data_IF_522322830055
#
_entry.id   IF_522322830055
#
_cell.length_a   1.000
_cell.length_b   1.000
_cell.length_c   1.000
_cell.angle_alpha   90.00
_cell.angle_beta   90.00
_cell.angle_gamma   90.00
#
_symmetry.space_group_name_H-M   'P 1'
#
loop_
_entity.id
_entity.type
_entity.pdbx_description
1 polymer ?
#
# COMPACT_ATOMS: atom_id res chain seq x y z
N UNK A 1 34.05 30.77 60.81
CA UNK A 1 33.41 30.28 61.98
C UNK A 1 31.85 29.57 61.11
N UNK A 2 32.04 28.65 61.33
CA UNK A 2 30.65 27.84 61.45
C UNK A 2 29.65 27.80 62.46
N UNK A 3 28.36 27.73 62.61
CA UNK A 3 27.73 26.45 62.26
C UNK A 3 26.45 26.46 61.60
N UNK A 4 26.20 25.48 60.59
CA UNK A 4 25.81 24.49 60.10
C UNK A 4 23.73 24.00 61.34
N UNK A 5 23.23 23.29 59.91
CA UNK A 5 21.57 23.50 60.31
C UNK A 5 21.31 22.32 59.07
N UNK A 6 21.04 21.00 59.27
CA UNK A 6 20.44 20.05 58.06
C UNK A 6 18.53 20.99 57.43
N UNK A 7 18.82 20.00 55.89
CA UNK A 7 18.23 19.72 55.19
C UNK A 7 17.68 18.32 54.08
N UNK A 8 17.12 17.30 54.95
CA UNK A 8 16.76 16.30 54.21
C UNK A 8 16.42 16.34 52.80
N UNK A 9 16.83 14.84 52.26
CA UNK A 9 16.54 14.41 50.90
C UNK A 9 15.37 14.04 51.05
N UNK A 10 14.25 14.53 49.71
CA UNK A 10 13.06 13.71 49.60
C UNK A 10 12.95 13.29 48.24
N UNK A 11 12.98 12.07 47.85
CA UNK A 11 13.01 10.79 46.98
C UNK A 11 11.16 11.23 46.65
N UNK A 12 11.08 11.55 45.21
CA UNK A 12 9.81 11.38 44.89
C UNK A 12 10.10 10.29 43.79
N UNK A 13 9.45 9.24 44.41
CA UNK A 13 8.70 7.87 43.68
C UNK A 13 7.77 8.37 42.51
N UNK A 14 7.64 7.91 41.51
CA UNK A 14 6.57 8.26 40.57
C UNK A 14 6.09 6.60 39.93
N UNK A 15 4.65 6.51 40.47
CA UNK A 15 4.48 4.72 40.43
C UNK A 15 4.02 5.27 38.74
N UNK A 16 4.47 3.82 38.18
CA UNK A 16 4.30 3.23 36.53
C UNK A 16 3.08 3.49 36.48
N UNK A 17 1.80 3.35 35.81
CA UNK A 17 1.04 3.01 35.42
C UNK A 17 0.82 1.92 34.42
N UNK A 18 0.17 0.87 34.09
CA UNK A 18 0.19 -0.03 33.66
C UNK A 18 0.17 -0.21 31.84
N UNK A 19 0.75 -0.94 30.78
CA UNK A 19 0.65 -1.16 29.97
C UNK A 19 -0.50 -1.83 29.23
N UNK A 20 -1.01 -1.17 28.42
CA UNK A 20 -2.48 -1.83 27.84
C UNK A 20 -2.21 -2.49 26.39
N UNK A 21 -1.56 -3.30 26.29
CA UNK A 21 -1.40 -4.04 24.93
C UNK A 21 -2.51 -4.26 23.93
N UNK A 22 -2.14 -3.04 23.08
CA UNK A 22 -2.79 -3.80 21.89
C UNK A 22 -2.43 -4.20 20.83
N UNK A 23 -2.84 -5.09 20.63
CA UNK A 23 -2.35 -6.24 19.45
C UNK A 23 -2.87 -6.16 18.11
N UNK A 24 -1.93 -5.12 17.84
CA UNK A 24 -2.30 -5.26 15.91
C UNK A 24 -1.44 -6.09 15.33
N UNK A 25 -1.83 -6.70 14.32
CA UNK A 25 -1.15 -7.56 13.52
C UNK A 25 0.25 -7.10 13.03
N UNK A 26 1.47 -7.80 13.64
CA UNK A 26 2.63 -7.26 13.40
C UNK A 26 2.99 -7.67 12.02
N UNK A 27 3.26 -6.91 11.35
CA UNK A 27 3.17 -6.94 9.60
C UNK A 27 5.07 -7.11 9.47
N UNK A 28 6.01 -8.02 9.65
CA UNK A 28 7.37 -7.96 9.75
C UNK A 28 7.64 -7.56 8.07
N UNK A 29 8.28 -6.88 7.86
CA UNK A 29 9.24 -6.63 6.57
C UNK A 29 10.68 -7.79 6.48
N UNK A 30 10.69 -9.17 6.03
CA UNK A 30 11.24 -10.00 6.41
C UNK A 30 12.65 -9.67 5.21
N UNK A 31 14.44 -9.36 5.64
CA UNK A 31 15.44 -8.92 4.98
C UNK A 31 15.40 -10.03 3.76
N UNK A 32 14.43 -11.04 3.66
CA UNK A 32 14.95 -11.90 2.82
C UNK A 32 13.94 -11.41 1.13
N UNK A 33 13.03 -10.89 1.49
CA UNK A 33 12.78 -9.87 0.20
C UNK A 33 12.95 -9.48 -0.69
N UNK A 34 14.01 -8.68 -0.01
CA UNK A 34 15.26 -7.43 -0.64
C UNK A 34 15.82 -8.23 -1.03
N UNK A 35 16.50 -8.95 -0.10
CA UNK A 35 17.80 -9.85 -1.27
C UNK A 35 17.36 -11.10 -2.31
N UNK A 36 15.92 -10.97 -2.70
CA UNK A 36 15.24 -11.87 -3.66
C UNK A 36 14.64 -10.97 -4.75
N UNK A 37 14.28 -9.26 -4.11
CA UNK A 37 13.99 -8.49 -5.07
C UNK A 37 15.26 -7.94 -6.10
N UNK A 38 16.58 -7.81 -5.22
CA UNK A 38 17.42 -7.43 -5.73
C UNK A 38 18.33 -8.66 -6.83
N UNK A 39 18.27 -10.10 -6.24
CA UNK A 39 18.53 -10.56 -7.39
C UNK A 39 17.19 -11.02 -8.46
N UNK A 40 16.27 -10.25 -8.35
CA UNK A 40 15.09 -10.25 -9.36
C UNK A 40 15.39 -9.05 -10.15
N UNK A 41 15.92 -8.33 -9.78
CA UNK A 41 16.50 -6.78 -10.61
C UNK A 41 17.26 -6.65 -11.37
N UNK A 42 18.23 -7.94 -10.97
CA UNK A 42 19.57 -8.38 -11.80
C UNK A 42 19.43 -9.28 -12.32
N UNK A 43 18.22 -9.94 -12.30
CA UNK A 43 17.77 -11.28 -13.39
C UNK A 43 17.05 -10.74 -14.29
N UNK A 44 15.98 -9.85 -14.00
CA UNK A 44 15.18 -8.67 -15.29
C UNK A 44 16.04 -8.12 -16.26
N UNK A 45 17.53 -7.63 -15.55
CA UNK A 45 18.44 -7.06 -16.32
C UNK A 45 19.99 -7.70 -17.11
N UNK A 46 19.35 -9.27 -17.23
CA UNK A 46 20.03 -10.22 -18.16
C UNK A 46 19.53 -10.66 -19.58
N UNK A 47 19.76 -10.27 -20.24
CA UNK A 47 18.95 -11.07 -21.96
C UNK A 47 18.87 -12.20 -21.39
N UNK A 48 17.04 -12.70 -21.47
CA UNK A 48 16.65 -13.75 -21.95
C UNK A 48 17.48 -14.85 -22.92
N UNK A 49 17.92 -15.83 -22.52
CA UNK A 49 18.70 -16.80 -23.64
C UNK A 49 17.57 -17.06 -24.63
N UNK A 50 17.25 -16.66 -25.61
CA UNK A 50 16.58 -17.31 -26.44
C UNK A 50 16.77 -18.77 -27.35
N UNK A 51 15.39 -19.74 -26.65
CA UNK A 51 15.66 -20.98 -27.08
C UNK A 51 15.79 -21.23 -28.48
N UNK A 52 16.70 -21.67 -28.88
CA UNK A 52 17.18 -22.38 -30.27
C UNK A 52 16.01 -23.55 -30.55
N UNK A 53 16.04 -23.09 -32.01
CA UNK A 53 14.93 -23.70 -32.61
C UNK A 53 15.87 -25.04 -33.05
N UNK A 54 15.69 -26.01 -32.58
CA UNK A 54 15.27 -27.79 -32.77
C UNK A 54 14.17 -28.55 -32.99
N UNK A 55 13.91 -28.95 -34.48
CA UNK A 55 12.73 -29.46 -35.00
C UNK A 55 12.74 -30.70 -34.37
N UNK A 56 10.89 -30.92 -35.05
CA UNK A 56 10.05 -32.20 -35.03
C UNK A 56 10.89 -33.74 -35.21
N UNK A 57 10.26 -34.43 -34.77
CA UNK A 57 9.90 -35.76 -34.83
C UNK A 57 8.98 -36.67 -34.14
N UNK A 58 7.93 -37.54 -35.23
CA UNK A 58 6.56 -38.27 -34.97
C UNK A 58 6.97 -39.38 -34.21
N UNK A 59 5.53 -39.63 -33.61
CA UNK A 59 5.23 -41.27 -33.63
C UNK A 59 4.74 -41.24 -32.45
N UNK A 60 3.12 -41.17 -32.23
CA UNK A 60 1.85 -42.44 -32.53
C UNK A 60 2.48 -44.07 -31.29
N UNK A 61 1.60 -43.68 -30.48
CA UNK A 61 0.03 -44.78 -30.28
C UNK A 61 0.03 -44.78 -28.91
N UNK A 62 -1.24 -44.98 -28.45
CA UNK A 62 -2.69 -45.34 -28.51
C UNK A 62 -3.38 -44.87 -27.49
N UNK A 63 -4.71 -44.84 -28.05
CA UNK A 63 -5.98 -45.87 -27.15
C UNK A 63 -5.88 -45.60 -25.10
N UNK A 64 -7.01 -44.86 -25.30
CA UNK A 64 -8.62 -45.09 -25.19
C UNK A 64 -9.19 -45.13 -22.92
N UNK A 65 -10.01 -44.32 -23.33
CA UNK A 65 -11.96 -44.28 -23.64
C UNK A 65 -12.97 -42.86 -23.06
N UNK A 66 -13.54 -42.84 -24.03
CA UNK A 66 -14.80 -41.79 -23.71
C UNK A 66 -15.49 -42.15 -22.67
N UNK A 67 -16.74 -41.09 -22.63
CA UNK A 67 -18.05 -41.76 -22.22
C UNK A 67 -18.52 -41.05 -20.73
N UNK A 68 -19.26 -39.69 -21.02
CA UNK A 68 -20.12 -39.54 -20.95
C UNK A 68 -21.19 -39.35 -19.69
N UNK A 69 -21.51 -38.40 -18.81
CA UNK A 69 -22.62 -37.86 -18.29
C UNK A 69 -23.78 -38.90 -18.02
N UNK A 70 -24.56 -38.61 -16.69
CA UNK A 70 -26.00 -38.23 -16.39
C UNK A 70 -25.92 -37.78 -14.90
N UNK A 71 -26.98 -37.00 -14.93
CA UNK A 71 -28.13 -36.72 -13.21
C UNK A 71 -29.29 -37.37 -13.94
N UNK A 72 -30.38 -37.26 -13.07
CA UNK A 72 -30.91 -37.02 -11.61
C UNK A 72 -32.15 -37.60 -11.21
N UNK A 73 -32.85 -36.98 -9.93
CA UNK A 73 -33.50 -37.45 -8.99
C UNK A 73 -33.11 -38.03 -8.02
N UNK A 74 -33.94 -37.34 -6.97
CA UNK A 74 -34.95 -37.09 -5.94
C UNK A 74 -35.37 -38.05 -4.99
N UNK A 75 -35.33 -38.15 -3.57
CA UNK A 75 -36.37 -38.62 -2.87
C UNK A 75 -36.54 -37.53 -1.75
N UNK A 76 -37.75 -37.51 -0.86
CA UNK A 76 -37.80 -36.59 0.13
C UNK A 76 -37.67 -37.38 1.51
N UNK A 77 -37.34 -37.21 2.93
CA UNK A 77 -37.59 -37.30 4.45
C UNK A 77 -37.03 -36.94 5.45
N UNK A 78 -37.26 -35.85 6.40
CA UNK A 78 -38.04 -35.59 7.00
C UNK A 78 -37.59 -34.63 8.06
N UNK A 79 -38.52 -33.83 8.90
CA UNK A 79 -37.98 -32.57 10.05
C UNK A 79 -38.12 -32.98 11.22
N UNK A 80 -36.95 -32.62 11.75
CA UNK A 80 -36.68 -32.83 13.35
C UNK A 80 -35.83 -31.72 13.59
N UNK A 81 -36.97 -30.81 14.51
CA UNK A 81 -36.81 -29.41 15.64
C UNK A 81 -36.31 -29.97 16.56
N UNK A 82 -34.93 -28.76 16.79
CA UNK A 82 -34.45 -28.61 17.75
C UNK A 82 -33.43 -27.10 18.76
N UNK A 83 -33.98 -26.90 19.37
CA UNK A 83 -33.97 -25.53 19.81
C UNK A 83 -32.29 -24.88 19.58
N UNK A 84 -31.80 -23.30 20.12
CA UNK A 84 -30.95 -22.84 19.97
C UNK A 84 -29.76 -22.87 20.79
N UNK A 85 -28.58 -23.38 21.16
CA UNK A 85 -27.63 -23.31 22.02
C UNK A 85 -26.50 -22.18 21.21
N UNK A 86 -26.40 -20.67 21.73
CA UNK A 86 -25.49 -19.49 22.07
C UNK A 86 -24.19 -20.20 22.10
N UNK A 87 -23.23 -20.00 21.07
CA UNK A 87 -22.19 -19.36 21.52
C UNK A 87 -21.15 -19.04 20.49
N UNK A 88 -20.66 -17.59 21.18
CA UNK A 88 -20.50 -16.40 20.18
C UNK A 88 -18.23 -16.25 20.01
N UNK A 89 -18.51 -16.24 18.78
CA UNK A 89 -16.93 -16.03 18.34
C UNK A 89 -16.84 -15.06 17.06
N UNK A 90 -15.70 -14.56 16.91
CA UNK A 90 -15.60 -13.29 15.92
C UNK A 90 -15.34 -13.40 14.63
N UNK A 91 -16.51 -13.01 13.71
CA UNK A 91 -16.27 -13.12 12.00
C UNK A 91 -16.63 -14.35 11.45
N UNK A 92 -17.83 -14.43 11.73
CA UNK A 92 -18.97 -15.02 10.79
C UNK A 92 -19.50 -14.02 9.88
N UNK A 93 -18.89 -14.04 8.79
CA UNK A 93 -19.87 -13.07 7.95
C UNK A 93 -21.74 -12.81 8.34
N UNK A 94 -22.21 -12.29 9.13
CA UNK A 94 -23.63 -12.39 9.49
C UNK A 94 -24.31 -12.05 8.78
N UNK A 95 -24.91 -13.02 7.60
CA UNK A 95 -26.13 -13.53 6.59
C UNK A 95 -27.48 -13.66 7.10
N UNK A 96 -28.17 -12.25 7.56
CA UNK A 96 -29.45 -12.79 7.82
C UNK A 96 -29.84 -11.37 7.79
N UNK A 97 -31.41 -11.33 9.00
CA UNK A 97 -32.17 -10.35 9.80
C UNK A 97 -30.90 -9.87 10.93
N UNK A 98 -31.00 -8.71 11.27
CA UNK A 98 -29.57 -7.88 12.24
C UNK A 98 -30.17 -8.22 13.58
N UNK A 99 -29.64 -8.52 14.52
CA UNK A 99 -29.71 -8.33 15.95
C UNK A 99 -28.91 -7.28 16.64
N UNK A 100 -29.81 -6.75 17.04
CA UNK A 100 -29.34 -5.54 17.94
C UNK A 100 -28.64 -5.95 19.34
N UNK A 101 -27.34 -5.65 19.97
CA UNK A 101 -26.94 -5.74 20.84
C UNK A 101 -27.85 -4.77 21.99
N UNK A 102 -28.09 -5.60 23.29
CA UNK A 102 -29.26 -4.92 24.02
C UNK A 102 -28.10 -3.93 24.91
N UNK A 103 -28.52 -2.33 24.55
CA UNK A 103 -28.11 -1.31 25.68
C UNK A 103 -28.93 -0.81 26.31
N UNK A 104 -28.60 -0.94 27.99
CA UNK A 104 -29.64 -0.45 28.79
C UNK A 104 -29.86 1.18 29.33
N UNK A 105 -28.62 1.74 28.69
CA UNK A 105 -28.57 3.39 28.40
C UNK A 105 -29.12 3.63 27.34
N UNK A 106 -29.72 3.09 26.42
CA UNK A 106 -30.26 3.33 25.24
C UNK A 106 -31.25 4.45 25.70
N UNK A 107 -31.92 5.86 25.01
CA UNK A 107 -32.87 6.49 25.30
C UNK A 107 -34.08 5.71 24.73
N UNK A 108 -33.98 4.91 23.61
CA UNK A 108 -34.97 4.11 22.70
C UNK A 108 -34.95 2.75 23.09
N UNK A 109 -36.30 2.64 23.30
CA UNK A 109 -36.60 0.72 23.49
C UNK A 109 -35.92 0.08 22.84
N UNK A 110 -35.24 -1.23 23.36
CA UNK A 110 -34.63 -2.30 22.09
C UNK A 110 -35.33 -3.07 21.60
N UNK A 111 -36.58 -3.55 21.96
CA UNK A 111 -37.47 -3.95 20.87
C UNK A 111 -37.94 -2.86 19.32
N UNK A 112 -37.98 -1.46 20.04
CA UNK A 112 -38.17 -0.75 19.05
C UNK A 112 -37.24 -0.61 18.21
N UNK A 113 -36.02 -0.21 18.31
CA UNK A 113 -35.14 -0.11 17.81
C UNK A 113 -34.43 -1.56 16.63
N UNK A 114 -35.06 -2.66 17.50
CA UNK A 114 -35.00 -3.94 16.40
C UNK A 114 -35.73 -3.77 15.81
N UNK A 115 -37.06 -3.36 15.78
CA UNK A 115 -38.09 -3.24 14.60
C UNK A 115 -37.75 -2.71 13.50
N UNK A 116 -36.90 -1.09 14.06
CA UNK A 116 -36.43 -0.40 13.18
C UNK A 116 -35.40 -1.09 12.07
N UNK A 117 -34.32 -1.38 12.66
CA UNK A 117 -33.08 -1.98 11.99
C UNK A 117 -33.40 -3.33 11.28
N UNK A 118 -34.57 -4.17 11.54
CA UNK A 118 -35.06 -5.03 10.47
C UNK A 118 -36.08 -4.74 9.34
N UNK A 119 -36.71 -3.16 9.63
CA UNK A 119 -37.46 -2.48 8.32
C UNK A 119 -36.29 -1.90 7.08
N UNK A 120 -34.93 -1.53 8.07
CA UNK A 120 -34.17 -1.17 6.85
C UNK A 120 -33.56 -2.32 6.35
N UNK A 121 -33.17 -3.42 7.12
CA UNK A 121 -32.71 -4.50 6.69
C UNK A 121 -33.90 -5.19 5.13
N UNK A 122 -35.09 -5.16 6.15
CA UNK A 122 -35.28 -5.57 4.50
C UNK A 122 -35.15 -4.30 3.19
N UNK A 123 -35.43 -3.55 3.29
CA UNK A 123 -35.47 -2.31 2.31
C UNK A 123 -33.57 -2.51 1.61
N UNK A 124 -32.77 -2.58 2.25
CA UNK A 124 -31.03 -3.09 1.71
C UNK A 124 -31.23 -3.96 1.09
N UNK A 125 -32.13 -5.36 1.44
CA UNK A 125 -32.40 -6.39 0.72
C UNK A 125 -32.76 -6.40 -0.29
N UNK A 126 -33.84 -5.60 -0.15
CA UNK A 126 -34.60 -4.81 -1.88
C UNK A 126 -33.72 -3.99 -2.90
N UNK A 127 -33.02 -3.09 -2.29
CA UNK A 127 -31.66 -2.25 -2.96
C UNK A 127 -30.69 -3.13 -3.30
N UNK A 128 -29.48 -4.09 -2.73
CA UNK A 128 -28.80 -4.85 -2.70
C UNK A 128 -29.05 -6.30 -3.65
N UNK A 129 -30.14 -6.56 -3.96
CA UNK A 129 -30.92 -7.85 -4.84
C UNK A 129 -30.51 -7.90 -5.72
N UNK A 130 -29.65 -7.55 -6.98
CA UNK A 130 -28.58 -7.41 -7.67
C UNK A 130 -27.31 -7.98 -7.46
N UNK A 131 -26.93 -7.99 -6.09
CA UNK A 131 -25.32 -8.27 -5.73
C UNK A 131 -25.25 -9.28 -5.35
N UNK A 132 -25.23 -10.25 -5.96
CA UNK A 132 -25.24 -11.50 -5.29
C UNK A 132 -25.39 -12.11 -3.82
N UNK A 133 -24.10 -13.11 -3.34
CA UNK A 133 -24.44 -13.58 -1.32
C UNK A 133 -23.77 -12.30 -1.08
N UNK A 134 -23.33 -11.25 -1.37
CA UNK A 134 -22.56 -10.05 -0.85
C UNK A 134 -23.52 -9.30 -0.46
N UNK A 135 -24.71 -8.68 -1.20
CA UNK A 135 -25.31 -8.05 -0.79
C UNK A 135 -26.17 -8.27 0.37
N UNK A 136 -26.42 -10.05 0.53
CA UNK A 136 -27.05 -10.05 2.13
C UNK A 136 -26.35 -9.81 2.96
N UNK A 137 -25.09 -10.17 3.26
CA UNK A 137 -24.41 -9.89 4.03
C UNK A 137 -23.92 -8.44 4.29
N UNK A 138 -23.88 -7.48 2.84
CA UNK A 138 -24.17 -6.02 3.73
C UNK A 138 -25.47 -5.30 3.97
N UNK A 139 -27.14 -6.16 3.37
CA UNK A 139 -27.63 -5.41 3.98
C UNK A 139 -27.50 -5.76 5.37
N UNK A 140 -27.48 -6.61 5.63
CA UNK A 140 -27.10 -7.05 7.31
C UNK A 140 -26.57 -5.94 8.36
N UNK A 141 -25.01 -5.50 7.72
CA UNK A 141 -24.44 -4.39 8.30
C UNK A 141 -24.92 -2.87 8.40
N UNK A 142 -25.36 -2.80 6.88
CA UNK A 142 -25.36 -1.37 6.87
C UNK A 142 -26.82 -1.29 7.52
N UNK A 143 -27.96 -1.93 7.60
CA UNK A 143 -29.60 -1.92 8.47
C UNK A 143 -28.73 -1.56 10.07
N UNK A 144 -27.83 -2.50 10.72
CA UNK A 144 -26.92 -1.79 11.90
C UNK A 144 -26.54 -0.53 12.16
N UNK A 145 -25.71 0.02 11.21
CA UNK A 145 -25.32 1.50 10.52
C UNK A 145 -26.11 2.31 10.29
N UNK A 146 -27.10 2.13 9.96
CA UNK A 146 -28.06 3.01 9.45
C UNK A 146 -29.30 2.91 11.19
N UNK A 147 -29.24 2.03 11.89
CA UNK A 147 -29.83 2.26 13.13
C UNK A 147 -29.01 2.72 14.30
N UNK A 148 -27.31 2.69 14.14
CA UNK A 148 -26.69 3.32 14.77
C UNK A 148 -26.91 4.86 14.85
N UNK A 149 -26.72 5.32 13.86
CA UNK A 149 -26.25 6.59 13.33
C UNK A 149 -27.87 7.27 13.04
N UNK A 150 -28.72 7.08 13.10
CA UNK A 150 -30.30 7.32 13.51
C UNK A 150 -30.13 8.10 15.07
N UNK A 151 -29.72 6.62 15.63
CA UNK A 151 -29.78 6.31 17.39
C UNK A 151 -28.36 7.41 17.77
N UNK A 152 -27.93 7.75 17.32
CA UNK A 152 -26.26 8.95 18.05
C UNK A 152 -27.37 10.00 18.00
N UNK A 153 -27.61 10.44 16.67
CA UNK A 153 -28.21 11.42 16.56
C UNK A 153 -29.49 11.77 16.59
N UNK A 154 -29.96 11.22 17.54
CA UNK A 154 -31.42 11.72 18.16
C UNK A 154 -31.41 11.69 19.51
N UNK A 155 -33.06 11.53 20.14
CA UNK A 155 -33.39 11.51 21.50
C UNK A 155 -34.31 10.85 21.55
N UNK A 156 -35.34 10.85 22.46
CA UNK A 156 -36.49 9.37 22.97
C UNK A 156 -37.38 10.06 21.73
N UNK A 157 -37.90 11.65 22.12
CA UNK A 157 -39.16 12.01 20.52
C UNK A 157 -39.08 11.68 19.76
N UNK A 158 -37.49 12.22 19.64
CA UNK A 158 -37.22 12.23 17.49
C UNK A 158 -36.86 11.25 16.82
N UNK A 159 -35.97 10.17 17.68
CA UNK A 159 -36.32 8.76 17.50
C UNK A 159 -37.00 8.09 16.24
N UNK A 160 -37.96 8.17 16.50
CA UNK A 160 -39.44 7.55 15.70
C UNK A 160 -39.52 8.10 14.68
N UNK A 161 -39.50 9.71 14.35
CA UNK A 161 -39.89 10.32 13.12
C UNK A 161 -38.77 10.51 12.10
N UNK A 162 -37.30 10.38 13.08
CA UNK A 162 -36.30 10.56 11.66
C UNK A 162 -36.15 9.25 11.34
N UNK A 163 -36.24 8.12 11.99
CA UNK A 163 -36.06 6.74 11.29
C UNK A 163 -37.13 6.17 10.46
N UNK A 164 -38.19 6.88 10.24
CA UNK A 164 -39.78 6.98 9.83
C UNK A 164 -38.75 7.70 8.11
N UNK A 165 -38.73 8.71 8.46
CA UNK A 165 -38.24 9.54 7.61
C UNK A 165 -36.70 8.79 6.62
N UNK A 166 -35.85 8.46 7.30
CA UNK A 166 -34.72 7.89 6.79
C UNK A 166 -35.20 6.24 6.25
N UNK A 167 -36.45 5.43 6.07
CA UNK A 167 -37.02 4.13 5.64
C UNK A 167 -37.72 4.70 4.71
N UNK A 168 -38.15 6.22 4.63
CA UNK A 168 -39.24 6.83 3.54
C UNK A 168 -38.23 6.99 2.28
N UNK A 169 -36.62 7.01 2.77
CA UNK A 169 -35.87 7.79 1.55
C UNK A 169 -35.36 6.63 1.25
N UNK A 170 -34.83 5.16 1.49
CA UNK A 170 -34.36 4.46 1.54
C UNK A 170 -35.36 3.17 0.52
N UNK A 171 -36.77 3.44 0.83
CA UNK A 171 -37.77 2.78 -0.13
C UNK A 171 -38.09 3.50 -1.55
N UNK A 172 -37.53 4.73 -1.46
CA UNK A 172 -37.64 5.77 -2.80
C UNK A 172 -36.39 5.69 -3.83
N UNK A 173 -34.86 4.55 -3.31
CA UNK A 173 -33.99 4.31 -3.63
C UNK A 173 -34.46 3.21 -4.97
N UNK A 174 -33.80 3.35 -6.34
CA UNK A 174 -33.54 2.26 -6.50
C UNK A 174 -32.61 1.18 -6.10
N UNK A 175 -32.57 -0.01 -6.82
CA UNK A 175 -31.89 -1.16 -6.91
C UNK A 175 -30.22 -0.87 -6.97
N UNK A 176 -29.79 -1.49 -6.43
CA UNK A 176 -28.42 -0.96 -6.82
C UNK A 176 -27.25 -1.64 -8.35
N UNK A 177 -27.14 -0.78 -8.32
CA UNK A 177 -26.21 -1.69 -10.13
C UNK A 177 -24.51 -1.98 -10.20
N UNK A 178 -24.42 -2.27 -8.82
CA UNK A 178 -22.69 -2.51 -8.76
C UNK A 178 -22.20 -2.24 -7.20
N UNK A 179 -21.29 -2.72 -6.92
CA UNK A 179 -20.71 -3.01 -5.28
C UNK A 179 -20.79 -1.49 -5.25
N UNK A 180 -20.00 -0.72 -6.10
CA UNK A 180 -20.21 1.09 -5.73
C UNK A 180 -21.46 1.78 -5.32
N UNK A 181 -22.63 1.36 -5.83
CA UNK A 181 -23.95 1.71 -5.73
C UNK A 181 -24.36 1.71 -4.42
N UNK A 182 -23.57 0.84 -3.18
CA UNK A 182 -24.00 0.82 -1.96
C UNK A 182 -23.80 1.81 -0.69
N UNK A 183 -24.51 1.57 0.34
CA UNK A 183 -24.40 2.38 1.61
C UNK A 183 -25.57 2.93 2.23
N UNK A 184 -25.50 3.70 3.70
CA UNK A 184 -26.37 3.98 4.18
C UNK A 184 -27.05 5.69 3.95
N UNK A 185 -28.33 5.87 4.41
CA UNK A 185 -28.78 6.99 4.01
C UNK A 185 -27.98 8.06 4.88
N UNK A 186 -27.57 9.52 3.75
CA UNK A 186 -26.47 10.27 4.10
C UNK A 186 -25.45 9.89 3.76
N UNK A 187 -24.71 9.10 3.55
CA UNK A 187 -23.64 8.78 2.80
C UNK A 187 -23.63 7.96 1.34
N UNK A 188 -24.54 7.34 1.17
CA UNK A 188 -24.98 7.14 -0.24
C UNK A 188 -25.43 8.32 -1.11
N UNK A 189 -24.65 8.23 -2.12
CA UNK A 189 -24.89 9.51 -3.45
C UNK A 189 -25.73 8.67 -4.66
N UNK A 190 -26.79 9.52 -5.17
CA UNK A 190 -27.22 8.64 -6.23
C UNK A 190 -26.22 8.71 -7.69
N UNK A 191 -26.32 7.84 -7.94
CA UNK A 191 -25.71 7.96 -9.31
C UNK A 191 -25.62 8.22 -10.09
N UNK A 192 -26.96 8.84 -10.73
CA UNK A 192 -27.62 10.39 -11.40
C UNK A 192 -27.11 11.26 -11.44
N UNK A 193 -26.69 11.45 -9.78
CA UNK A 193 -26.72 12.92 -9.39
C UNK A 193 -24.73 13.45 -9.11
N UNK A 194 -24.08 12.23 -9.63
CA UNK A 194 -22.76 11.98 -10.10
C UNK A 194 -21.91 13.55 -11.15
N UNK A 195 -21.40 14.16 -10.61
CA UNK A 195 -20.65 15.13 -11.19
C UNK A 195 -19.84 14.04 -12.55
N UNK A 196 -19.57 14.94 -13.71
CA UNK A 196 -18.39 14.72 -14.98
C UNK A 196 -17.15 13.86 -14.03
N UNK A 197 -17.00 14.40 -12.53
CA UNK A 197 -15.60 14.69 -12.24
C UNK A 197 -15.72 13.08 -11.39
N UNK A 198 -16.90 12.72 -11.06
CA UNK A 198 -17.17 11.26 -10.48
C UNK A 198 -17.20 10.46 -11.23
N UNK A 199 -17.69 10.40 -12.28
CA UNK A 199 -18.15 9.71 -13.59
C UNK A 199 -15.90 9.50 -13.76
N UNK A 200 -15.42 10.42 -14.47
CA UNK A 200 -14.09 10.18 -14.58
C UNK A 200 -12.91 9.55 -13.70
N UNK A 201 -13.62 9.53 -12.55
CA UNK A 201 -12.43 9.09 -11.55
C UNK A 201 -13.01 7.75 -10.93
N UNK A 202 -14.58 7.32 -11.55
CA UNK A 202 -14.99 5.32 -11.43
C UNK A 202 -14.28 4.80 -12.66
N UNK A 203 -14.34 5.62 -13.71
CA UNK A 203 -13.10 5.26 -14.84
C UNK A 203 -12.17 4.82 -14.65
N UNK A 204 -11.32 5.84 -14.16
CA UNK A 204 -9.26 5.42 -14.14
C UNK A 204 -9.28 4.85 -12.51
N UNK A 205 -10.46 4.41 -11.87
CA UNK A 205 -9.94 3.68 -10.78
C UNK A 205 -10.29 1.93 -11.51
N UNK A 206 -11.13 2.27 -12.13
CA UNK A 206 -11.59 0.52 -13.43
C UNK A 206 -10.33 0.31 -14.00
N UNK A 207 -9.34 1.29 -14.03
CA UNK A 207 -8.07 1.06 -15.24
C UNK A 207 -7.07 0.86 -14.06
N UNK A 208 -6.53 1.49 -13.11
CA UNK A 208 -5.78 1.29 -12.13
C UNK A 208 -5.75 0.36 -10.81
N UNK A 209 -7.10 0.02 -10.74
CA UNK A 209 -7.14 -1.20 -9.86
C UNK A 209 -6.53 -2.77 -10.16
N UNK A 210 -6.09 -3.02 -12.26
CA UNK A 210 -5.70 -3.72 -12.34
C UNK A 210 -3.79 -3.37 -11.82
N UNK A 211 -3.74 -2.22 -11.72
CA UNK A 211 -2.08 -2.06 -11.66
C UNK A 211 -2.19 -2.03 -10.22
N UNK A 212 -2.45 -1.83 -8.95
CA UNK A 212 -2.39 -1.99 -7.57
C UNK A 212 -2.09 -3.02 -7.58
N UNK A 213 -0.76 -3.41 -6.61
CA UNK A 213 -0.17 -4.52 -6.37
C UNK A 213 -0.77 -4.54 -4.76
N UNK A 214 -0.68 -6.09 -4.34
CA UNK A 214 -1.07 -6.23 -3.21
C UNK A 214 0.22 -5.89 -1.92
N UNK A 215 -0.24 -6.27 -0.75
CA UNK A 215 0.69 -5.92 0.20
C UNK A 215 2.39 -6.93 0.05
N UNK A 216 1.37 -8.03 -0.18
CA UNK A 216 2.52 -9.36 -0.68
C UNK A 216 3.52 -9.41 -1.61
N UNK A 217 2.51 -8.65 -2.92
CA UNK A 217 3.46 -8.24 -3.88
C UNK A 217 4.61 -7.03 -3.53
N UNK A 218 4.00 -6.24 -3.01
CA UNK A 218 4.91 -4.99 -2.74
C UNK A 218 5.98 -5.38 -2.03
N UNK A 219 5.99 -6.11 -1.15
CA UNK A 219 7.04 -7.04 -0.03
C UNK A 219 7.90 -7.93 -0.85
N UNK A 220 7.40 -8.74 -1.85
CA UNK A 220 8.06 -9.87 -2.75
C UNK A 220 8.84 -8.82 -3.74
N UNK A 221 8.47 -7.93 -3.60
CA UNK A 221 9.55 -6.63 -4.89
C UNK A 221 10.08 -5.87 -4.25
N UNK A 222 10.41 -6.20 -3.18
CA UNK A 222 11.48 -5.21 -2.22
C UNK A 222 11.21 -3.80 -1.14
N UNK A 223 9.64 -3.66 -1.81
CA UNK A 223 9.30 -2.88 -0.93
C UNK A 223 9.43 -2.93 0.52
N UNK A 224 9.37 -1.78 1.28
CA UNK A 224 9.19 -1.39 3.07
C UNK A 224 7.75 -1.47 3.40
N UNK A 225 7.02 -2.46 3.87
CA UNK A 225 5.74 -2.89 3.60
C UNK A 225 5.52 -2.20 5.23
N UNK A 226 6.46 -1.85 6.64
CA UNK A 226 6.79 -1.29 7.91
C UNK A 226 8.17 -0.92 8.31
N UNK A 227 7.97 -0.13 8.82
CA UNK A 227 9.18 0.20 9.78
C UNK A 227 9.86 -0.89 10.29
N UNK A 228 11.32 -1.03 9.99
CA UNK A 228 11.85 -2.32 10.13
C UNK A 228 12.10 -1.91 11.51
N UNK A 229 12.20 -3.45 12.26
CA UNK A 229 12.45 -3.47 13.91
C UNK A 229 13.34 -4.48 13.84
N UNK A 230 14.62 -3.11 14.80
CA UNK A 230 15.69 -4.55 15.14
C UNK A 230 16.45 -2.94 15.89
N UNK A 231 17.93 -3.21 16.13
CA UNK A 231 18.63 -2.63 16.25
C UNK A 231 19.87 -2.26 15.06
N UNK A 232 19.38 -0.88 14.45
CA UNK A 232 20.26 -0.67 13.03
C UNK A 232 22.19 -1.19 13.38
N UNK A 233 22.48 -1.74 12.96
CA UNK A 233 23.91 -2.38 12.80
C UNK A 233 24.69 -0.66 13.02
N UNK A 234 26.07 -0.61 13.71
CA UNK A 234 27.04 0.58 13.63
C UNK A 234 27.27 0.69 12.00
N UNK A 235 27.24 1.87 11.65
CA UNK A 235 27.50 2.62 10.60
C UNK A 235 28.61 2.12 10.16
N UNK A 236 28.75 1.44 9.16
CA UNK A 236 29.88 1.00 8.18
C UNK A 236 30.35 2.38 7.60
N UNK A 237 31.86 2.33 7.91
CA UNK A 237 32.93 3.37 7.94
C UNK A 237 33.29 3.14 6.34
N UNK A 238 33.52 1.80 5.84
CA UNK A 238 34.00 0.89 4.28
C UNK A 238 32.70 0.72 3.35
N UNK A 239 32.77 1.24 2.39
CA UNK A 239 31.46 1.34 1.67
C UNK A 239 31.85 1.19 0.36
N UNK A 240 31.07 0.44 -0.49
CA UNK A 240 31.41 0.19 -1.68
C UNK A 240 30.43 1.25 -2.58
N UNK A 241 31.31 1.53 -3.79
CA UNK A 241 31.01 2.65 -4.64
C UNK A 241 29.86 1.90 -5.98
N UNK A 242 28.77 2.91 -5.39
CA UNK A 242 27.69 2.55 -6.44
C UNK A 242 28.17 2.48 -7.94
N UNK A 243 29.21 3.48 -8.54
CA UNK A 243 29.77 3.87 -9.80
C UNK A 243 30.75 2.56 -10.38
N UNK A 244 31.48 2.99 -9.83
CA UNK A 244 32.87 1.87 -10.12
C UNK A 244 32.70 0.81 -8.92
N UNK A 245 32.27 -0.32 -8.06
CA UNK A 245 32.15 -1.04 -7.02
C UNK A 245 33.46 -1.05 -6.43
N UNK A 246 34.36 -0.02 -6.63
CA UNK A 246 35.48 -0.16 -5.27
C UNK A 246 35.18 0.14 -4.01
N UNK A 247 35.96 -0.57 -3.03
CA UNK A 247 35.49 -0.37 -1.62
C UNK A 247 36.05 1.11 -1.40
N UNK A 248 35.88 2.12 -0.16
CA UNK A 248 36.26 3.49 -0.05
C UNK A 248 36.02 3.68 1.40
N UNK A 249 36.56 4.35 2.00
CA UNK A 249 36.08 5.01 3.35
C UNK A 249 35.55 6.23 3.39
N UNK A 250 34.42 6.21 3.99
CA UNK A 250 33.20 7.78 3.79
C UNK A 250 33.88 8.55 5.10
N UNK A 251 33.97 9.68 4.09
CA UNK A 251 34.44 10.61 4.75
C UNK A 251 33.21 11.69 5.03
N UNK A 252 32.97 12.85 6.10
CA UNK A 252 32.19 13.42 5.82
C UNK A 252 32.52 14.82 5.29
N UNK A 253 33.79 15.03 5.30
CA UNK A 253 34.42 16.31 4.18
C UNK A 253 35.34 15.72 2.68
N UNK A 254 34.80 15.74 1.54
CA UNK A 254 35.46 15.67 0.59
C UNK A 254 36.38 16.82 0.03
N UNK A 255 37.64 16.19 -0.08
CA UNK A 255 39.31 17.04 -0.18
C UNK A 255 38.95 16.60 -1.93
N UNK A 256 39.99 18.00 -2.24
CA UNK A 256 39.49 18.29 -3.53
C UNK A 256 40.08 16.52 -4.72
N UNK A 257 41.15 16.36 -4.09
CA UNK A 257 41.32 14.81 -4.58
C UNK A 257 40.76 14.06 -4.52
N UNK A 258 39.15 13.92 -3.34
CA UNK A 258 38.32 13.08 -3.89
C UNK A 258 37.47 13.62 -4.07
N UNK A 259 37.28 14.43 -4.55
CA UNK A 259 36.27 14.88 -5.75
C UNK A 259 36.46 14.32 -7.35
N UNK A 260 37.33 13.22 -7.27
CA UNK A 260 37.75 13.04 -9.11
C UNK A 260 38.76 11.39 -8.59
N UNK A 261 38.26 10.86 -7.16
CA UNK A 261 38.94 9.56 -7.05
C UNK A 261 38.36 8.36 -7.82
N UNK A 262 36.92 8.96 -8.04
CA UNK A 262 36.15 7.56 -9.04
C UNK A 262 36.04 7.82 -10.36
N UNK A 263 36.72 6.60 -10.83
CA UNK A 263 36.58 6.59 -12.33
C UNK A 263 35.47 5.50 -12.56
N UNK A 264 34.70 5.77 -13.51
CA UNK A 264 33.31 5.27 -13.51
C UNK A 264 32.88 5.25 -15.56
N UNK A 265 32.14 4.42 -15.63
CA UNK A 265 31.14 4.50 -16.63
C UNK A 265 29.51 4.64 -16.31
N UNK A 266 28.86 5.96 -16.46
CA UNK A 266 27.88 6.61 -16.08
C UNK A 266 26.55 5.50 -16.81
N UNK A 267 26.91 4.76 -18.04
CA UNK A 267 25.91 3.97 -18.81
C UNK A 267 26.47 2.78 -18.32
N UNK A 268 25.30 1.77 -18.05
CA UNK A 268 25.60 0.56 -17.85
C UNK A 268 25.98 0.15 -19.29
N UNK A 269 26.85 -1.38 -19.30
CA UNK A 269 27.04 -2.32 -20.70
C UNK A 269 26.12 -2.46 -21.30
N UNK A 270 26.30 -2.44 -22.63
CA UNK A 270 25.21 -2.85 -23.33
C UNK A 270 26.29 -4.14 -24.43
N UNK A 271 25.57 -4.66 -25.40
CA UNK A 271 25.77 -5.71 -26.27
C UNK A 271 25.22 -5.28 -27.71
N UNK A 272 26.50 -5.35 -28.68
CA UNK A 272 26.33 -5.81 -30.23
C UNK A 272 27.04 -6.14 -30.93
N UNK A 273 26.42 -6.17 -31.98
CA UNK A 273 27.29 -7.55 -32.98
C UNK A 273 28.18 -6.18 -33.95
N UNK A 274 29.39 -6.89 -33.81
CA UNK A 274 30.48 -6.47 -34.70
C UNK A 274 31.67 -7.52 -35.48
N UNK A 275 31.09 -7.19 -36.74
CA UNK A 275 31.94 -8.92 -37.59
C UNK A 275 31.35 -9.83 -37.38
N UNK A 276 30.62 -9.97 -36.66
CA UNK A 276 29.54 -11.37 -36.39
C UNK A 276 29.54 -11.34 -35.02
N UNK A 277 30.71 -11.44 -34.19
CA UNK A 277 31.05 -11.19 -32.91
C UNK A 277 30.24 -10.55 -32.20
N UNK A 278 29.43 -10.56 -30.77
CA UNK A 278 28.71 -9.94 -29.73
C UNK A 278 29.73 -9.26 -29.00
N UNK A 279 29.93 -8.29 -28.77
CA UNK A 279 31.13 -7.03 -28.65
C UNK A 279 30.27 -6.91 -27.09
N UNK A 280 30.59 -6.54 -26.16
CA UNK A 280 29.95 -5.92 -24.81
C UNK A 280 30.90 -4.11 -24.78
N UNK A 281 30.23 -3.37 -24.77
CA UNK A 281 30.79 -2.09 -25.04
C UNK A 281 29.71 -1.13 -23.56
N UNK A 282 30.61 -0.09 -23.22
CA UNK A 282 30.05 1.44 -22.64
C UNK A 282 29.38 1.86 -23.52
N UNK A 283 28.31 2.17 -23.65
CA UNK A 283 27.57 3.34 -24.41
C UNK A 283 27.96 4.92 -24.35
N UNK A 284 28.48 5.19 -22.88
CA UNK A 284 29.09 6.73 -22.87
C UNK A 284 30.28 7.09 -23.40
N UNK A 285 31.15 5.65 -24.23
CA UNK A 285 32.46 6.42 -24.51
C UNK A 285 32.79 5.27 -25.66
N UNK A 286 32.17 4.34 -25.90
CA UNK A 286 32.03 2.98 -26.89
C UNK A 286 33.23 2.08 -26.06
N UNK A 287 34.02 2.12 -25.21
CA UNK A 287 34.73 1.44 -24.58
C UNK A 287 34.38 0.41 -23.79
N UNK A 288 35.40 -0.71 -24.68
CA UNK A 288 34.61 -2.55 -24.44
C UNK A 288 35.11 -2.53 -23.13
N UNK A 289 33.89 -3.75 -22.66
CA UNK A 289 34.07 -4.10 -21.32
C UNK A 289 35.36 -4.73 -20.53
N UNK A 290 35.79 -3.81 -19.19
CA UNK A 290 37.01 -3.94 -18.68
C UNK A 290 37.74 -2.77 -18.98
N UNK A 291 37.29 -1.85 -20.05
CA UNK A 291 37.89 -0.09 -20.11
C UNK A 291 37.88 0.97 -18.83
N UNK A 292 38.86 1.54 -18.56
CA UNK A 292 38.68 2.28 -17.62
C UNK A 292 37.56 3.25 -17.48
N UNK A 293 36.84 3.58 -16.27
CA UNK A 293 35.91 4.35 -16.44
C UNK A 293 36.32 5.98 -17.44
N UNK A 294 34.71 5.75 -18.17
CA UNK A 294 35.37 7.49 -19.39
C UNK A 294 35.14 8.54 -18.46
N UNK A 295 34.36 8.44 -17.43
CA UNK A 295 34.37 10.17 -16.41
C UNK A 295 34.99 9.15 -14.72
N UNK A 296 35.55 11.19 -14.37
CA UNK A 296 36.05 11.26 -12.94
C UNK A 296 34.80 12.37 -12.10
N UNK A 297 34.92 11.87 -10.51
CA UNK A 297 34.13 11.86 -10.24
C UNK A 297 34.35 11.58 -8.05
N UNK A 298 33.51 11.54 -7.49
CA UNK A 298 33.41 11.31 -5.94
C UNK A 298 32.80 10.03 -6.01
N UNK A 299 33.65 8.96 -4.72
CA UNK A 299 32.93 8.33 -4.39
C UNK A 299 31.69 8.01 -4.12
N UNK A 300 30.67 7.47 -4.20
CA UNK A 300 29.48 7.56 -4.23
C UNK A 300 28.82 6.34 -3.71
N UNK A 301 28.20 6.16 -2.50
CA UNK A 301 27.20 4.87 -1.52
C UNK A 301 25.72 4.89 -1.84
N UNK A 302 25.12 3.41 -2.02
CA UNK A 302 23.17 3.73 -1.75
C UNK A 302 23.31 2.69 -0.96
N UNK A 303 22.62 3.50 -0.06
CA UNK A 303 22.40 2.35 1.47
C UNK A 303 21.07 1.41 1.20
N UNK A 304 20.46 0.50 0.54
CA UNK A 304 19.37 -0.67 0.21
C UNK A 304 19.08 -1.29 1.57
N UNK A 305 19.80 -1.25 2.58
CA UNK A 305 19.50 -2.48 3.79
C UNK A 305 18.10 -0.91 4.46
N UNK A 306 16.43 -1.32 4.88
CA UNK A 306 15.94 -0.94 5.53
C UNK A 306 16.53 -0.67 6.48
N UNK A 307 16.83 -1.40 7.38
CA UNK A 307 17.13 -1.12 8.63
C UNK A 307 18.16 -0.23 8.93
N UNK A 308 19.63 -0.26 8.27
CA UNK A 308 20.36 0.66 8.45
C UNK A 308 19.86 1.52 7.95
N UNK A 309 19.35 2.15 6.66
CA UNK A 309 18.56 3.55 6.21
C UNK A 309 17.86 3.96 7.52
N UNK A 310 17.04 3.39 8.02
CA UNK A 310 16.03 3.71 9.59
C UNK A 310 16.96 4.20 10.21
N UNK A 311 18.57 3.52 10.51
CA UNK A 311 19.43 3.50 11.83
C UNK A 311 20.18 5.22 11.34
N UNK A 312 19.99 5.72 9.65
CA UNK A 312 20.55 7.02 9.46
C UNK A 312 19.29 7.79 9.29
N UNK A 313 18.06 7.75 8.86
CA UNK A 313 17.23 9.22 9.08
C UNK A 313 15.86 7.72 8.98
N UNK A 314 15.20 7.66 10.77
CA UNK A 314 14.43 7.12 11.31
C UNK A 314 13.40 6.82 10.33
N UNK A 315 12.54 5.95 9.67
CA UNK A 315 11.11 5.67 8.82
C UNK A 315 10.31 6.56 9.91
N UNK A 316 8.86 7.40 9.32
CA UNK A 316 7.88 7.88 10.31
C UNK A 316 6.95 7.29 9.65
N UNK A 317 5.73 7.20 10.16
CA UNK A 317 4.28 6.73 10.18
C UNK A 317 3.70 7.88 9.30
N UNK A 318 3.31 8.18 8.40
CA UNK A 318 2.60 9.13 8.04
C UNK A 318 1.20 9.59 8.88
N UNK A 319 1.14 10.95 8.92
CA UNK A 319 0.66 11.42 10.44
C UNK A 319 -1.05 11.02 9.84
N UNK A 320 -1.85 10.91 10.71
CA UNK A 320 -3.49 10.96 10.35
C UNK A 320 -3.83 12.31 10.16
N UNK A 321 -4.78 12.16 9.08
CA UNK A 321 -5.33 13.17 8.46
C UNK A 321 -5.91 14.48 9.80
N UNK A 322 -5.31 15.74 9.84
CA UNK A 322 -5.88 16.21 10.16
C UNK A 322 -7.07 17.32 10.19
N UNK A 323 -7.48 17.47 8.72
CA UNK A 323 -8.76 18.34 8.71
C UNK A 323 -9.37 17.05 7.08
N UNK A 324 -10.76 16.85 7.68
CA UNK A 324 -12.16 15.92 6.98
C UNK A 324 -12.43 17.20 6.06
N UNK A 325 -12.09 18.59 5.78
CA UNK A 325 -12.70 19.31 5.07
C UNK A 325 -12.57 19.02 3.55
N UNK A 326 -11.22 18.93 3.42
CA UNK A 326 -10.93 18.51 1.71
C UNK A 326 -11.06 17.40 1.44
N UNK A 327 -11.40 17.02 0.06
CA UNK A 327 -11.73 15.78 -0.59
C UNK A 327 -10.53 14.97 -1.08
N UNK A 328 -10.17 13.68 -0.50
CA UNK A 328 -9.10 13.14 -0.54
C UNK A 328 -8.76 13.00 -2.39
N UNK A 329 -7.51 13.01 -2.60
CA UNK A 329 -6.88 12.94 -3.63
C UNK A 329 -7.42 11.15 -4.45
N UNK A 330 -8.09 10.71 -5.42
CA UNK A 330 -8.24 9.43 -5.45
C UNK A 330 -6.89 8.64 -6.40
N UNK A 331 -6.48 9.69 -7.19
CA UNK A 331 -5.14 8.93 -7.60
C UNK A 331 -4.27 9.82 -7.68
N UNK A 332 -3.25 10.11 -7.76
CA UNK A 332 -1.36 10.92 -7.63
C UNK A 332 -0.87 10.26 -8.19
N UNK A 333 0.03 11.08 -9.44
CA UNK A 333 1.40 10.86 -9.65
C UNK A 333 2.67 11.26 -8.93
N UNK A 334 3.71 10.58 -8.34
CA UNK A 334 4.94 10.86 -7.57
C UNK A 334 5.91 10.85 -8.57
N UNK A 335 7.13 12.11 -8.65
CA UNK A 335 8.06 11.72 -9.24
C UNK A 335 9.01 12.09 -7.94
N UNK A 336 10.27 11.88 -7.96
CA UNK A 336 11.43 12.25 -7.18
C UNK A 336 13.05 11.80 -7.52
N UNK A 337 13.23 13.37 -7.40
CA UNK A 337 14.83 13.74 -8.14
C UNK A 337 15.47 13.26 -6.68
N UNK A 338 16.64 12.66 -7.17
CA UNK A 338 17.81 12.13 -6.20
C UNK A 338 19.24 12.42 -6.13
N UNK A 339 20.06 12.95 -5.17
CA UNK A 339 21.22 12.80 -5.26
C UNK A 339 22.19 11.78 -4.55
N UNK A 340 23.36 12.21 -4.68
CA UNK A 340 24.31 12.04 -3.58
C UNK A 340 24.86 12.57 -2.70
N UNK A 341 24.91 12.14 -1.43
CA UNK A 341 25.68 12.99 -0.31
C UNK A 341 26.68 12.24 0.49
N UNK A 342 27.44 12.63 1.28
CA UNK A 342 28.15 12.11 2.28
C UNK A 342 27.21 11.26 3.07
N UNK A 343 26.27 11.17 3.35
CA UNK A 343 25.33 10.49 4.26
C UNK A 343 24.50 9.47 3.29
N UNK A 344 24.45 9.19 1.96
CA UNK A 344 24.63 8.01 0.73
C UNK A 344 23.25 9.04 -0.29
N UNK A 345 22.25 8.39 -0.69
CA UNK A 345 21.35 9.00 -1.62
C UNK A 345 20.19 8.81 -0.85
N UNK A 346 19.89 10.79 -1.33
CA UNK A 346 18.82 11.76 -0.17
C UNK A 346 18.37 12.81 -1.49
N UNK A 347 17.21 12.66 -1.25
CA UNK A 347 15.93 12.96 -1.88
C UNK A 347 16.27 14.90 -2.24
N UNK A 348 16.13 15.32 -3.37
CA UNK A 348 16.23 17.15 -3.67
C UNK A 348 15.07 17.55 -4.14
N UNK A 349 14.00 16.63 -4.83
CA UNK A 349 12.57 17.21 -5.45
C UNK A 349 11.78 16.24 -5.30
N UNK A 350 10.71 16.75 -4.74
CA UNK A 350 9.06 15.90 -4.80
C UNK A 350 8.24 16.66 -5.88
N UNK A 351 7.82 15.93 -6.69
CA UNK A 351 6.88 16.81 -7.68
C UNK A 351 5.77 15.65 -7.49
N UNK A 352 4.62 16.25 -7.82
CA UNK A 352 2.53 15.51 -7.60
C UNK A 352 2.02 16.20 -8.59
N UNK A 353 0.94 15.63 -9.34
CA UNK A 353 0.33 15.67 -9.54
C UNK A 353 -0.90 14.95 -9.99
N UNK A 354 -1.81 15.74 -10.30
CA UNK A 354 -2.95 14.86 -9.89
C UNK A 354 -3.42 14.20 -11.56
N UNK A 355 -5.09 13.32 -11.43
CA UNK A 355 -5.16 12.80 -12.53
C UNK A 355 -5.62 13.40 -13.52
N UNK A 356 -5.22 14.46 -14.00
CA UNK A 356 -5.95 15.82 -15.04
C UNK A 356 -4.31 16.34 -15.40
N UNK A 357 -2.92 15.78 -14.95
CA UNK A 357 -1.67 16.29 -15.06
C UNK A 357 -1.45 17.40 -14.38
N UNK A 358 -1.95 18.18 -13.49
CA UNK A 358 -1.67 19.45 -12.93
C UNK A 358 -1.06 19.17 -11.93
N UNK A 359 -0.16 20.09 -11.95
CA UNK A 359 0.88 19.69 -10.11
C UNK A 359 -0.10 20.18 -9.05
N UNK A 360 0.17 19.26 -8.24
CA UNK A 360 -0.55 19.88 -6.80
C UNK A 360 0.72 20.12 -5.46
N UNK A 361 1.86 19.34 -5.75
CA UNK A 361 2.87 20.05 -5.41
C UNK A 361 4.32 19.64 -6.16
N UNK A 362 5.18 20.60 -5.85
CA UNK A 362 6.43 20.67 -6.93
C UNK A 362 7.91 21.32 -5.42
N UNK A 363 8.24 20.44 -4.90
CA UNK A 363 9.17 21.38 -4.19
C UNK A 363 10.37 21.03 -3.70
N UNK A 364 11.35 21.81 -3.64
CA UNK A 364 12.93 21.35 -3.39
C UNK A 364 13.30 20.90 -2.15
N UNK A 365 14.11 20.24 -2.21
CA UNK A 365 14.43 19.64 -0.78
C UNK A 365 15.76 19.71 -0.05
N UNK A 366 16.32 20.31 0.86
CA UNK A 366 17.20 20.27 1.12
C UNK A 366 18.06 19.37 1.90
N UNK A 367 18.40 18.54 1.22
CA UNK A 367 20.01 17.10 2.22
C UNK A 367 20.01 17.51 3.26
N UNK A 368 19.71 16.69 4.19
CA UNK A 368 20.42 16.80 5.35
C UNK A 368 22.38 16.46 5.57
N UNK A 369 22.94 16.27 4.80
CA UNK A 369 24.27 16.01 4.70
C UNK A 369 25.18 16.67 3.25
N UNK A 370 25.94 16.53 3.07
CA UNK A 370 26.76 17.18 2.44
C UNK A 370 26.51 17.21 0.78
N UNK A 371 26.34 17.22 0.12
CA UNK A 371 25.81 17.02 -1.72
C UNK A 371 27.41 16.73 -2.42
N UNK A 372 27.77 15.68 -2.61
CA UNK A 372 28.65 15.25 -3.21
C UNK A 372 28.63 15.34 -5.08
N UNK A 373 26.87 14.70 -5.55
CA UNK A 373 26.72 14.59 -6.98
C UNK A 373 24.80 15.04 -6.61
N UNK A 374 24.84 16.12 -8.11
CA UNK A 374 22.97 15.99 -8.06
C UNK A 374 23.05 15.27 -8.83
N UNK A 375 23.30 13.77 -9.41
CA UNK A 375 23.28 13.33 -10.34
C UNK A 375 22.39 13.66 -11.46
N UNK A 376 22.51 15.20 -11.96
CA UNK A 376 21.87 16.06 -12.92
C UNK A 376 22.16 15.41 -14.42
N UNK A 377 23.10 14.43 -14.64
CA UNK A 377 23.83 14.05 -16.16
C UNK A 377 22.57 13.05 -16.73
N UNK A 378 21.36 13.40 -16.69
CA UNK A 378 20.56 12.41 -18.06
C UNK A 378 20.50 13.81 -18.59
N UNK A 379 21.19 14.00 -19.81
CA UNK A 379 21.20 14.63 -21.04
C UNK A 379 20.10 13.57 -22.09
N UNK A 380 18.82 14.06 -21.90
CA UNK A 380 17.90 13.54 -22.86
C UNK A 380 19.21 13.83 -24.58
N UNK A 381 19.47 12.25 -24.96
CA UNK A 381 20.43 12.43 -26.13
C UNK A 381 18.76 12.39 -27.64
N UNK A 382 18.96 13.92 -27.39
CA UNK A 382 18.52 14.95 -28.49
C UNK A 382 18.77 14.16 -29.85
N UNK A 383 18.79 13.04 -30.04
CA UNK A 383 19.12 12.14 -31.22
C UNK A 383 18.15 12.85 -32.62
N UNK A 384 17.14 13.45 -32.80
CA UNK A 384 16.85 14.44 -34.02
C UNK A 384 17.67 15.04 -34.79
N UNK A 385 18.54 14.93 -35.87
CA UNK A 385 19.19 15.12 -37.18
C UNK A 385 18.45 14.94 -38.16
#
# INVERSE_FOLDING_TARGET
MLPDGDAAERTHSMEALPDRQSSTPKYQTPISAMEAAKKRRQALETPIPTPSNSAISKGANATSNAVLLSRPQVTRKAVVVSQPTEMSGPNSKASGPPILKIDFRAHSKPQFRQAVATQYYNEFLRIYGSLSEVGSSLATQHAIDQEKAVHSKTNQGSYRSIAATVLQRLKKRPAATSDFDVGIDGEWVDPSLKSKEDFMSDQIWKRASKYIQTIEELELNGYPISIPTGSPPPLDIIQTCDRCQKQFERSESLTDDGKMECHFHERRIRTRIQNGDKVKYYPCCDGLQGSPGCLEGPHVFKEDNFLCLHGRTPFVETPQRRDSSQKPQPIVAMDCEMCYTTGGFELIRISVIDKTGKPIMDELVKPKNTVLDLNSRFRYTNSMN
#
